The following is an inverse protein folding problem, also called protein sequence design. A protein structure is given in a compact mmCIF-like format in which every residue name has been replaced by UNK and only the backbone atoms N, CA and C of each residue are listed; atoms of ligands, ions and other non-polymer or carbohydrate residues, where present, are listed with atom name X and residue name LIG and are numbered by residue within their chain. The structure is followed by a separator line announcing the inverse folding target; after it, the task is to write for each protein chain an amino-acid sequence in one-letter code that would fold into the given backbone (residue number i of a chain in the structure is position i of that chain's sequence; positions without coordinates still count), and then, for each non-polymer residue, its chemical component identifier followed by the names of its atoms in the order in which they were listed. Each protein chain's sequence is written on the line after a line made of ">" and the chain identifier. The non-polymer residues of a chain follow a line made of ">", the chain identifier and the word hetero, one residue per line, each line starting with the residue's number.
data_IF_967528699342
#
_entry.id   IF_967528699342
#
_cell.length_a   1.000
_cell.length_b   1.000
_cell.length_c   1.000
_cell.angle_alpha   90.00
_cell.angle_beta   90.00
_cell.angle_gamma   90.00
#
_symmetry.space_group_name_H-M   'P 1'
#
loop_
_entity.id
_entity.type
_entity.pdbx_description
1 polymer ?
#
# COMPACT_ATOMS: atom_id res chain seq x y z
N UNK A 1 -1.37 5.01 -8.01
CA UNK A 1 -2.83 4.14 -7.37
C UNK A 1 -2.99 2.87 -8.01
N UNK A 2 -3.03 2.83 -9.03
CA UNK A 2 -3.70 2.38 -10.26
C UNK A 2 -3.01 0.81 -9.88
N UNK A 3 -1.57 0.40 -9.58
CA UNK A 3 -1.29 -0.71 -9.29
C UNK A 3 -2.50 -1.50 -8.33
N UNK A 4 -2.51 -0.91 -7.02
CA UNK A 4 -2.98 -1.79 -5.65
C UNK A 4 -4.61 -1.62 -5.87
N UNK A 5 -5.52 -0.66 -7.17
CA UNK A 5 -6.61 -0.15 -7.47
C UNK A 5 -7.37 -1.60 -7.43
N UNK A 6 -7.37 -2.76 -7.90
CA UNK A 6 -8.05 -3.92 -8.06
C UNK A 6 -8.41 -4.64 -6.48
N UNK A 7 -7.48 -4.38 -5.69
CA UNK A 7 -7.34 -5.21 -4.91
C UNK A 7 -7.95 -4.32 -3.28
N UNK A 8 -8.01 -3.36 -3.88
CA UNK A 8 -8.44 -1.79 -2.72
C UNK A 8 -9.93 -1.41 -3.15
N UNK A 9 -10.33 -1.83 -4.80
CA UNK A 9 -11.74 -1.24 -4.85
C UNK A 9 -12.82 -2.45 -4.36
N UNK A 10 -13.97 -1.90 -3.70
CA UNK A 10 -14.73 -2.65 -3.36
C UNK A 10 -14.45 -3.10 -1.69
N UNK A 11 -13.57 -2.69 -1.03
CA UNK A 11 -13.29 -2.90 0.07
C UNK A 11 -13.88 -1.66 0.69
N UNK A 12 -15.30 -2.44 1.58
CA UNK A 12 -15.69 -1.80 3.06
C UNK A 12 -14.66 -0.57 3.80
N UNK A 13 -13.40 -1.19 4.04
CA UNK A 13 -12.49 -0.39 5.11
C UNK A 13 -11.16 -0.96 5.11
N UNK A 14 -9.81 -0.45 4.71
CA UNK A 14 -8.43 -1.11 5.45
C UNK A 14 -7.66 0.52 5.99
N UNK A 15 -6.66 -0.33 6.37
CA UNK A 15 -5.78 0.62 7.39
C UNK A 15 -4.16 0.35 6.47
N UNK A 16 -3.89 1.44 6.12
CA UNK A 16 -2.64 1.91 5.68
C UNK A 16 -1.57 2.61 6.81
N UNK A 17 -0.44 1.55 6.39
CA UNK A 17 0.53 1.75 7.82
C UNK A 17 1.90 2.22 6.81
N UNK A 18 2.15 3.11 7.56
CA UNK A 18 3.44 4.40 7.22
C UNK A 18 4.00 4.78 8.35
N UNK A 19 5.57 4.73 7.54
CA UNK A 19 6.39 5.51 8.64
C UNK A 19 6.87 6.83 8.72
N UNK A 20 6.21 7.11 7.45
CA UNK A 20 5.73 9.00 7.29
C UNK A 20 5.23 9.52 8.65
N UNK A 21 5.30 10.40 9.33
CA UNK A 21 4.15 11.12 9.91
C UNK A 21 3.97 12.08 9.28
N UNK A 22 4.42 13.15 8.13
CA UNK A 22 3.93 13.98 7.57
C UNK A 22 2.70 13.45 6.57
N UNK A 23 2.82 12.09 6.19
CA UNK A 23 1.49 11.37 5.31
C UNK A 23 0.56 10.97 6.14
N UNK A 24 0.49 10.48 7.27
CA UNK A 24 -0.26 10.32 8.17
C UNK A 24 -1.08 11.53 8.60
N UNK A 25 -0.19 12.79 8.86
CA UNK A 25 -0.79 13.91 9.50
C UNK A 25 -1.84 14.66 8.39
N UNK A 26 -1.43 14.52 7.20
CA UNK A 26 -2.36 15.30 5.83
C UNK A 26 -3.30 14.24 5.75
N UNK A 27 -3.23 12.97 6.23
CA UNK A 27 -4.57 12.10 5.81
C UNK A 27 -5.43 12.68 6.59
N UNK A 28 -4.87 12.95 8.06
CA UNK A 28 -5.90 13.16 9.21
C UNK A 28 -6.59 14.61 9.21
N UNK A 29 -5.86 15.24 8.28
CA UNK A 29 -6.98 16.85 8.21
C UNK A 29 -7.91 17.03 7.50
N UNK A 30 -8.71 17.56 7.64
CA UNK A 30 -10.32 18.50 6.90
C UNK A 30 -9.87 18.98 5.33
N UNK A 31 -8.72 19.66 5.75
CA UNK A 31 -8.12 20.58 5.04
C UNK A 31 -6.79 20.10 4.41
N UNK A 32 -6.36 19.00 3.41
CA UNK A 32 -4.81 19.29 3.23
C UNK A 32 -4.80 20.33 2.63
N UNK A 33 -2.96 20.37 2.55
CA UNK A 33 -2.26 21.69 1.78
C UNK A 33 -2.67 21.38 0.18
N UNK A 34 -2.52 22.55 -0.53
CA UNK A 34 -2.93 22.33 -1.56
C UNK A 34 -1.69 21.53 -2.49
N UNK A 35 -0.37 21.22 -2.13
CA UNK A 35 0.30 20.41 -2.20
C UNK A 35 0.57 19.42 -2.58
N UNK A 36 -0.50 18.49 -1.12
CA UNK A 36 -1.34 16.94 -1.91
C UNK A 36 -2.65 16.56 -2.34
N UNK A 37 -3.26 18.21 -2.87
CA UNK A 37 -4.73 18.10 -2.95
C UNK A 37 -5.01 16.87 -4.08
N UNK A 38 -4.16 16.90 -5.33
CA UNK A 38 -4.13 15.68 -5.92
C UNK A 38 -4.45 13.97 -5.29
N UNK A 39 -3.09 13.96 -4.90
CA UNK A 39 -2.78 12.86 -3.89
C UNK A 39 -4.37 13.01 -3.04
N UNK A 40 -4.58 13.34 -2.22
CA UNK A 40 -5.84 12.99 -1.62
C UNK A 40 -6.77 12.99 -2.42
N UNK A 41 -7.10 13.38 -3.56
CA UNK A 41 -8.03 13.26 -4.31
C UNK A 41 -8.63 12.18 -5.26
N UNK A 42 -6.90 11.61 -5.60
CA UNK A 42 -6.69 10.30 -5.79
C UNK A 42 -7.37 9.29 -4.96
N UNK A 43 -7.15 9.34 -3.82
CA UNK A 43 -7.14 8.49 -2.68
C UNK A 43 -8.46 8.43 -1.93
N UNK A 44 -9.36 9.43 -2.72
CA UNK A 44 -10.49 9.76 -1.97
C UNK A 44 -12.01 8.73 -2.29
N UNK A 45 -11.61 8.31 -3.42
CA UNK A 45 -12.29 7.08 -3.88
C UNK A 45 -12.03 5.72 -3.26
N UNK A 46 -11.27 5.70 -1.68
CA UNK A 46 -11.53 4.42 -1.02
C UNK A 46 -11.24 4.91 0.37
N UNK A 47 -11.91 3.87 1.21
CA UNK A 47 -12.48 3.98 2.50
C UNK A 47 -11.16 3.30 3.37
N UNK A 48 -10.47 4.17 3.91
CA UNK A 48 -9.40 3.93 4.87
C UNK A 48 -8.58 4.83 5.65
N UNK A 49 -8.23 4.38 7.24
CA UNK A 49 -7.32 4.73 8.11
C UNK A 49 -5.73 4.90 7.83
N UNK A 50 -5.07 6.08 8.17
CA UNK A 50 -3.46 5.92 8.21
C UNK A 50 -2.91 5.74 9.54
N UNK A 51 -2.17 4.67 9.44
CA UNK A 51 -1.82 4.44 10.80
C UNK A 51 -0.15 4.72 11.00
N UNK A 52 0.23 5.45 11.53
CA UNK A 52 1.58 5.79 12.20
C UNK A 52 2.63 4.80 12.47
N UNK A 53 3.34 4.25 11.92
CA UNK A 53 4.23 2.63 12.83
C UNK A 53 5.50 3.18 12.45
N UNK A 54 6.58 3.25 13.47
CA UNK A 54 8.03 3.46 13.49
C UNK A 54 8.87 2.70 12.05
N UNK A 55 10.04 3.39 11.53
CA UNK A 55 10.47 3.20 10.58
C UNK A 55 11.40 1.89 11.30
N UNK A 56 11.86 1.35 12.16
CA UNK A 56 12.49 0.36 12.77
C UNK A 56 11.23 -0.86 12.93
N UNK A 57 10.05 -0.25 13.14
CA UNK A 57 9.06 -1.68 12.69
C UNK A 57 8.69 -1.53 11.52
N UNK A 58 8.92 -0.94 10.78
CA UNK A 58 8.36 -1.31 9.28
C UNK A 58 9.61 -1.96 8.51
N UNK A 59 9.64 -3.01 8.76
CA UNK A 59 11.10 -3.97 8.08
C UNK A 59 10.59 -4.40 7.04
N UNK A 60 9.13 -5.25 7.10
CA UNK A 60 9.17 -5.85 5.68
C UNK A 60 9.00 -4.82 4.44
N UNK A 61 8.50 -3.50 5.04
CA UNK A 61 8.54 -2.89 3.86
C UNK A 61 9.57 -1.74 3.27
N UNK A 62 10.09 -1.78 4.45
CA UNK A 62 11.64 -0.92 3.96
C UNK A 62 12.00 -2.27 3.29
N UNK A 63 12.57 -3.39 3.86
CA UNK A 63 13.00 -4.59 2.69
C UNK A 63 12.19 -4.39 1.56
N UNK A 64 11.34 -4.79 1.39
CA UNK A 64 10.70 -4.92 0.16
C UNK A 64 11.05 -3.32 -0.99
N UNK A 65 11.07 -2.25 -0.18
CA UNK A 65 11.25 -0.53 -0.97
C UNK A 65 12.36 -0.84 -1.44
N UNK A 66 13.45 -1.44 -1.08
CA UNK A 66 15.17 -1.01 -1.43
C UNK A 66 15.41 -2.13 -2.05
N UNK A 67 14.72 -3.39 -2.40
CA UNK A 67 15.25 -4.34 -3.36
C UNK A 67 15.15 -3.58 -4.41
N UNK A 68 16.84 -3.86 -4.82
CA UNK A 68 17.25 -3.88 -6.64
C UNK A 68 16.37 -4.60 -7.51
N UNK A 69 15.89 -4.24 -8.48
CA UNK A 69 15.13 -4.81 -9.40
C UNK A 69 16.56 -5.72 -9.99
N UNK A 70 18.05 -5.76 -10.43
CA UNK A 70 18.40 -6.33 -10.53
C UNK A 70 18.93 -7.63 -9.41
N UNK A 71 18.87 -7.55 -8.32
CA UNK A 71 18.52 -8.48 -7.05
C UNK A 71 17.13 -9.11 -6.89
N UNK A 72 16.59 -9.88 -7.90
CA UNK A 72 15.31 -10.33 -8.34
C UNK A 72 15.22 -11.76 -7.37
N UNK A 73 15.87 -11.49 -6.05
CA UNK A 73 16.11 -13.13 -4.88
C UNK A 73 14.91 -12.22 -3.91
N UNK A 74 13.89 -11.11 -4.00
CA UNK A 74 12.67 -12.21 -2.55
C UNK A 74 12.84 -13.51 -3.07
N UNK A 75 13.06 -14.51 -2.35
CA UNK A 75 12.90 -16.03 -1.97
C UNK A 75 11.85 -16.33 -1.85
N UNK A 76 10.53 -15.28 -1.82
CA UNK A 76 9.69 -15.28 -1.71
C UNK A 76 8.64 -15.19 -2.94
N UNK A 77 8.88 -14.41 -3.99
CA UNK A 77 8.12 -13.63 -4.66
C UNK A 77 8.72 -14.15 -6.25
N UNK A 78 10.19 -14.56 -6.06
CA UNK A 78 10.30 -15.54 -7.34
C UNK A 78 10.25 -16.72 -7.75
N UNK A 79 9.54 -17.68 -6.62
CA UNK A 79 8.73 -18.76 -6.69
C UNK A 79 7.97 -18.49 -7.66
N UNK A 80 7.63 -18.94 -9.24
CA UNK A 80 6.51 -19.09 -10.09
C UNK A 80 5.35 -20.12 -9.21
N UNK A 81 5.17 -19.72 -7.67
CA UNK A 81 4.40 -20.39 -6.63
C UNK A 81 2.85 -20.35 -7.59
N UNK A 82 2.73 -21.04 -7.77
CA UNK A 82 1.08 -21.66 -8.55
C UNK A 82 0.00 -20.94 -7.62
N UNK A 83 0.46 -21.22 -6.60
CA UNK A 83 -0.47 -20.94 -5.56
C UNK A 83 -0.90 -19.72 -5.11
N UNK A 84 -0.08 -18.83 -5.14
CA UNK A 84 -0.73 -17.28 -5.26
C UNK A 84 -0.91 -17.04 -6.53
N UNK A 85 -0.93 -17.27 -7.52
CA UNK A 85 -1.86 -16.88 -9.02
C UNK A 85 -2.96 -17.79 -8.58
N UNK A 86 -3.25 -19.02 -8.43
CA UNK A 86 -4.29 -19.68 -8.31
C UNK A 86 -5.24 -19.22 -7.09
N UNK A 87 -4.59 -18.73 -6.03
CA UNK A 87 -5.49 -17.95 -5.50
C UNK A 87 -6.28 -16.58 -5.96
N UNK A 88 -5.41 -15.88 -6.60
CA UNK A 88 -5.98 -15.02 -6.96
C UNK A 88 -6.77 -14.92 -8.05
N UNK A 89 -6.56 -15.76 -8.51
CA UNK A 89 -7.59 -16.38 -9.70
C UNK A 89 -9.12 -16.64 -9.32
N UNK A 90 -8.70 -17.47 -8.04
CA UNK A 90 -10.15 -18.71 -7.32
C UNK A 90 -10.69 -17.18 -6.89
N UNK A 91 -10.01 -15.82 -6.51
CA UNK A 91 -11.10 -14.61 -5.49
C UNK A 91 -11.81 -14.26 -6.74
N UNK A 92 -13.19 -14.60 -6.23
CA UNK A 92 -14.46 -14.26 -7.26
C UNK A 92 -14.17 -12.44 -7.20
N UNK A 93 -15.01 -12.08 -8.25
CA UNK A 93 -15.29 -11.00 -8.94
C UNK A 93 -15.91 -10.04 -8.22
#
# INVERSE_FOLDING_TARGET
>A
TDRFHPYLQGLEHFELFTDNWAVAHIMSKKNPNRRFARMVLDLAQYNFTVRHTPGKTNTVADALSRMRPEVNAICVLKANDKRLRDAQDEDPE
#
